data_IF_337907660120
#
_entry.id   IF_337907660120
#
_cell.length_a   1.000
_cell.length_b   1.000
_cell.length_c   1.000
_cell.angle_alpha   90.00
_cell.angle_beta   90.00
_cell.angle_gamma   90.00
#
_symmetry.space_group_name_H-M   'P 1'
#
loop_
_entity.id
_entity.type
_entity.pdbx_description
1 polymer ?
#
# COMPACT_ATOMS: atom_id res chain seq x y z
N UNK A 1 -16.95 -4.85 -25.13
CA UNK A 1 -17.44 -3.65 -25.19
C UNK A 1 -18.18 -3.05 -23.64
N UNK A 2 -17.24 -3.29 -22.77
CA UNK A 2 -17.76 -2.57 -21.44
C UNK A 2 -18.25 -1.55 -21.18
N UNK A 3 -19.64 -1.18 -20.71
CA UNK A 3 -20.35 0.19 -20.97
C UNK A 3 -19.48 0.30 -19.49
N UNK A 4 -18.62 1.86 -19.73
CA UNK A 4 -17.99 2.40 -18.79
C UNK A 4 -19.84 3.20 -17.93
N UNK A 5 -19.82 3.17 -16.56
CA UNK A 5 -21.44 3.34 -15.86
C UNK A 5 -20.56 4.39 -15.56
N UNK A 6 -20.47 5.64 -17.11
CA UNK A 6 -20.30 7.04 -16.07
C UNK A 6 -21.57 7.36 -15.68
N UNK A 7 -20.68 7.81 -14.14
CA UNK A 7 -21.67 8.71 -13.41
C UNK A 7 -22.61 9.99 -13.57
N UNK A 8 -23.68 9.38 -13.89
CA UNK A 8 -24.35 10.98 -14.12
C UNK A 8 -24.30 11.86 -13.14
N UNK A 9 -23.18 12.97 -13.85
CA UNK A 9 -23.10 14.18 -12.81
C UNK A 9 -23.67 15.59 -13.67
N UNK A 10 -24.54 14.97 -14.53
CA UNK A 10 -25.67 16.18 -15.10
C UNK A 10 -26.24 17.15 -14.45
N UNK A 11 -26.52 16.28 -13.48
CA UNK A 11 -27.46 17.48 -12.44
C UNK A 11 -26.20 18.57 -12.01
N UNK A 12 -25.46 18.73 -12.03
CA UNK A 12 -23.75 19.49 -11.28
C UNK A 12 -23.78 20.80 -12.63
N UNK A 13 -24.35 22.29 -12.23
CA UNK A 13 -24.22 22.75 -13.17
C UNK A 13 -23.14 23.19 -13.84
N UNK A 14 -22.58 23.33 -15.02
CA UNK A 14 -21.73 23.71 -15.70
C UNK A 14 -20.67 24.35 -15.26
N UNK A 15 -20.86 25.35 -14.14
CA UNK A 15 -19.77 26.44 -13.62
C UNK A 15 -19.26 25.62 -12.31
N UNK A 16 -20.20 25.20 -11.78
CA UNK A 16 -19.62 24.02 -10.47
C UNK A 16 -18.98 22.74 -11.08
N UNK A 17 -18.85 22.68 -12.11
CA UNK A 17 -17.94 21.59 -12.29
C UNK A 17 -16.52 21.77 -12.53
N UNK A 18 -16.70 23.25 -13.30
CA UNK A 18 -15.66 23.90 -13.65
C UNK A 18 -14.49 24.23 -12.19
N UNK A 19 -15.40 24.86 -11.35
CA UNK A 19 -14.86 25.31 -10.19
C UNK A 19 -14.57 23.50 -9.38
N UNK A 20 -15.34 22.83 -9.35
CA UNK A 20 -14.85 21.36 -8.42
C UNK A 20 -13.27 20.83 -8.80
N UNK A 21 -12.84 20.91 -10.38
CA UNK A 21 -12.02 21.09 -11.02
C UNK A 21 -11.07 22.08 -10.68
N UNK A 22 -11.22 22.79 -10.72
CA UNK A 22 -10.23 23.98 -10.72
C UNK A 22 -9.85 23.92 -9.00
N UNK A 23 -10.42 23.82 -7.81
CA UNK A 23 -9.75 23.64 -6.81
C UNK A 23 -9.13 22.56 -6.42
N UNK A 24 -9.04 21.17 -7.47
CA UNK A 24 -8.38 20.02 -7.31
C UNK A 24 -6.33 21.04 -7.51
N UNK A 25 -6.10 21.87 -8.55
CA UNK A 25 -4.78 22.76 -9.21
C UNK A 25 -3.78 22.83 -8.52
N UNK A 26 -4.63 23.79 -7.36
CA UNK A 26 -3.50 23.97 -6.34
C UNK A 26 -2.20 22.84 -5.73
N UNK A 27 -3.11 21.66 -5.39
CA UNK A 27 -2.20 20.20 -5.32
C UNK A 27 -1.59 19.53 -6.02
N UNK A 28 -2.20 19.23 -7.57
CA UNK A 28 -1.50 19.36 -8.81
C UNK A 28 -0.30 19.93 -8.85
N UNK A 29 -0.18 21.34 -8.61
CA UNK A 29 0.93 22.23 -8.72
C UNK A 29 1.92 21.39 -7.56
N UNK A 30 1.28 21.44 -6.36
CA UNK A 30 2.23 20.88 -5.03
C UNK A 30 2.84 19.67 -5.49
N UNK A 31 2.17 18.67 -6.08
CA UNK A 31 2.97 17.38 -5.90
C UNK A 31 2.99 16.85 -7.46
N UNK A 32 2.75 17.93 -8.39
CA UNK A 32 3.54 17.63 -9.53
C UNK A 32 5.11 17.28 -9.77
N UNK A 33 5.87 15.98 -10.02
CA UNK A 33 6.66 15.69 -9.95
C UNK A 33 7.22 14.62 -8.86
N UNK A 34 6.57 14.92 -7.98
CA UNK A 34 6.56 14.00 -6.91
C UNK A 34 5.94 12.29 -7.14
N UNK A 35 7.21 11.90 -6.12
CA UNK A 35 7.07 10.61 -6.37
C UNK A 35 5.68 10.08 -4.97
N UNK A 36 4.96 9.23 -5.23
CA UNK A 36 3.51 8.88 -4.25
C UNK A 36 3.69 7.13 -4.01
N UNK A 37 4.03 6.53 -3.00
CA UNK A 37 4.01 5.43 -3.15
C UNK A 37 2.58 4.81 -2.40
N UNK A 38 2.06 3.87 -2.74
CA UNK A 38 0.72 3.33 -2.56
C UNK A 38 0.53 2.13 -2.20
N UNK A 39 0.51 1.85 -1.20
CA UNK A 39 -0.07 0.30 -0.51
C UNK A 39 -1.44 -0.09 -0.44
N UNK A 40 -1.58 -0.68 -1.56
CA UNK A 40 -2.79 -1.51 -1.77
C UNK A 40 -3.14 -2.82 -1.42
N UNK A 41 -4.39 -3.22 -0.59
CA UNK A 41 -4.08 -4.44 0.44
C UNK A 41 -5.75 -4.21 1.57
N UNK A 42 -6.09 -5.52 1.44
CA UNK A 42 -6.98 -6.14 2.32
C UNK A 42 -8.63 -5.78 1.49
N UNK A 43 -9.33 -5.44 2.46
CA UNK A 43 -11.33 -5.67 1.81
C UNK A 43 -11.18 -4.89 0.20
N UNK A 44 -10.47 -3.48 -0.06
CA UNK A 44 -10.59 -3.03 -1.10
C UNK A 44 -9.95 -3.39 -2.14
N UNK A 45 -9.80 -4.63 -2.10
CA UNK A 45 -9.04 -6.02 -3.37
C UNK A 45 -10.53 -6.62 -3.18
N UNK A 46 -10.87 -6.63 -2.66
CA UNK A 46 -12.32 -7.81 -3.08
C UNK A 46 -13.80 -7.05 -3.63
N UNK A 47 -13.67 -5.75 -3.63
CA UNK A 47 -14.64 -5.07 -4.33
C UNK A 47 -14.34 -4.90 -5.53
N UNK A 48 -15.17 -5.39 -6.96
CA UNK A 48 -14.44 -4.93 -8.82
C UNK A 48 -14.71 -3.43 -8.43
N UNK A 49 -15.95 -3.28 -7.57
CA UNK A 49 -16.10 -1.22 -7.81
C UNK A 49 -15.30 -0.72 -7.26
N UNK A 50 -14.41 -0.38 -6.15
CA UNK A 50 -13.53 -0.21 -5.42
C UNK A 50 -11.87 -0.54 -6.04
N UNK A 51 -11.62 -1.66 -6.96
CA UNK A 51 -10.89 -1.91 -8.05
C UNK A 51 -10.40 -1.40 -9.04
N UNK A 52 -11.99 -1.23 -9.36
CA UNK A 52 -11.86 0.71 -10.84
C UNK A 52 -11.91 1.18 -10.23
N UNK A 53 -12.41 1.81 -9.37
CA UNK A 53 -12.16 3.32 -8.93
C UNK A 53 -10.56 4.06 -8.36
N UNK A 54 -9.78 2.44 -7.93
CA UNK A 54 -8.72 2.53 -7.47
C UNK A 54 -7.35 3.06 -8.44
N UNK A 55 -7.58 2.04 -9.80
CA UNK A 55 -7.29 1.75 -11.00
C UNK A 55 -7.38 3.20 -11.54
N UNK A 56 -8.45 4.01 -11.75
CA UNK A 56 -8.85 5.49 -12.19
C UNK A 56 -7.95 6.68 -11.73
N UNK A 57 -8.11 6.44 -10.12
CA UNK A 57 -7.63 7.27 -9.46
C UNK A 57 -5.66 7.08 -9.48
N UNK A 58 -5.53 5.81 -9.61
CA UNK A 58 -4.25 5.89 -9.93
C UNK A 58 -3.67 6.20 -11.41
N UNK A 59 -4.27 6.23 -12.56
CA UNK A 59 -4.35 6.78 -13.92
C UNK A 59 -4.35 8.33 -13.87
N UNK A 60 -5.24 8.78 -12.84
CA UNK A 60 -5.24 10.28 -12.79
C UNK A 60 -4.19 10.66 -12.47
N UNK A 61 -3.92 10.24 -11.29
CA UNK A 61 -2.60 10.82 -10.63
C UNK A 61 -1.82 11.26 -11.75
N UNK A 62 -1.33 9.58 -12.24
CA UNK A 62 -0.24 9.91 -13.21
C UNK A 62 -0.54 10.82 -14.11
N UNK A 63 -1.65 11.09 -14.78
CA UNK A 63 -2.13 11.86 -15.86
C UNK A 63 -1.51 13.67 -15.31
N UNK A 64 -2.25 13.69 -14.20
CA UNK A 64 -1.88 15.23 -13.91
C UNK A 64 -0.69 15.42 -12.96
N UNK A 65 0.51 14.51 -13.35
CA UNK A 65 1.71 14.73 -13.14
C UNK A 65 2.77 14.32 -11.91
N UNK A 66 2.06 13.17 -11.24
CA UNK A 66 2.44 12.93 -10.03
C UNK A 66 3.22 11.30 -10.68
N UNK A 67 4.01 11.00 -9.69
CA UNK A 67 4.43 9.60 -10.20
C UNK A 67 4.37 8.54 -8.86
N UNK A 68 2.99 7.87 -9.40
CA UNK A 68 2.80 6.73 -8.42
C UNK A 68 3.16 5.59 -8.40
N UNK A 69 3.65 5.06 -7.47
CA UNK A 69 4.35 3.24 -7.25
C UNK A 69 3.16 2.71 -6.73
N UNK A 70 2.40 1.57 -7.02
CA UNK A 70 1.58 0.86 -6.08
C UNK A 70 2.66 -0.27 -5.96
N UNK A 71 2.40 -0.56 -4.27
CA UNK A 71 2.63 -2.09 -3.49
C UNK A 71 1.30 -2.75 -3.29
N UNK A 72 1.28 -3.87 -3.28
CA UNK A 72 0.27 -4.80 -3.34
C UNK A 72 0.13 -5.80 -2.08
N UNK A 73 -0.79 -6.03 -1.68
CA UNK A 73 -0.85 -7.08 -0.81
C UNK A 73 -1.58 -8.31 -1.56
N UNK A 74 -2.20 -9.33 -1.03
CA UNK A 74 -2.99 -10.65 -1.27
C UNK A 74 -3.44 -11.35 -0.49
N UNK A 75 -3.14 -11.23 0.86
CA UNK A 75 -3.61 -12.27 2.07
C UNK A 75 -4.84 -13.47 1.53
N UNK A 76 -6.05 -12.57 1.45
CA UNK A 76 -6.80 -13.76 0.93
C UNK A 76 -7.01 -14.25 -0.18
N UNK A 77 -6.64 -13.90 -0.95
CA UNK A 77 -6.39 -14.88 -2.53
C UNK A 77 -5.36 -16.01 -2.37
N UNK A 78 -4.50 -15.56 -1.55
CA UNK A 78 -3.43 -16.98 -0.87
C UNK A 78 -4.32 -17.88 -0.30
N UNK A 79 -4.60 -17.75 0.40
CA UNK A 79 -5.48 -18.51 1.58
C UNK A 79 -6.76 -18.83 0.54
N UNK A 80 -7.45 -18.60 -0.31
CA UNK A 80 -8.42 -19.04 -1.02
C UNK A 80 -7.24 -20.64 -1.88
N UNK A 81 -6.19 -19.50 -2.55
CA UNK A 81 -5.09 -20.82 -3.40
C UNK A 81 -5.29 -22.42 -2.28
N UNK A 82 -4.76 -21.84 -1.31
CA UNK A 82 -3.84 -22.74 -0.14
C UNK A 82 -4.96 -23.32 0.02
N UNK A 83 -6.64 -23.13 0.04
CA UNK A 83 -7.41 -23.92 0.53
C UNK A 83 -7.87 -24.96 -0.43
N UNK A 84 -8.03 -24.45 -1.63
CA UNK A 84 -7.93 -25.18 -3.04
C UNK A 84 -6.52 -26.01 -3.18
N UNK A 85 -5.61 -25.93 -2.79
CA UNK A 85 -4.69 -27.01 -2.86
C UNK A 85 -4.73 -28.08 -1.65
N UNK A 86 -5.71 -28.01 -0.91
CA UNK A 86 -5.97 -28.37 0.42
C UNK A 86 -5.00 -28.17 1.79
N UNK A 87 -4.06 -27.48 1.76
CA UNK A 87 -3.45 -26.77 2.35
C UNK A 87 -4.26 -25.57 3.26
N UNK A 88 -3.92 -25.63 4.71
CA UNK A 88 -4.47 -24.61 5.72
C UNK A 88 -3.28 -23.53 5.86
N UNK A 89 -3.91 -21.90 5.59
CA UNK A 89 -2.68 -20.95 6.14
C UNK A 89 -2.23 -21.32 7.66
N UNK A 90 -0.97 -21.18 8.09
CA UNK A 90 -0.57 -21.13 9.69
C UNK A 90 -0.02 -19.55 10.01
N UNK A 91 -0.37 -18.90 10.85
CA UNK A 91 -0.19 -17.50 11.83
C UNK A 91 0.67 -17.71 12.69
N UNK A 92 1.54 -16.97 12.69
CA UNK A 92 2.66 -16.57 14.24
C UNK A 92 2.82 -14.99 14.08
N UNK A 93 2.13 -14.56 15.21
CA UNK A 93 1.63 -13.25 15.22
C UNK A 93 1.98 -12.39 14.28
N UNK A 94 1.14 -12.60 13.42
CA UNK A 94 0.07 -11.59 12.11
C UNK A 94 1.33 -12.00 11.08
N UNK A 95 2.38 -13.12 11.29
CA UNK A 95 3.03 -13.40 10.37
C UNK A 95 2.41 -14.46 9.62
N UNK A 96 2.33 -15.12 7.94
CA UNK A 96 2.15 -16.52 7.08
C UNK A 96 2.80 -16.96 7.55
N UNK A 97 3.28 -17.99 8.44
CA UNK A 97 4.28 -19.17 8.31
C UNK A 97 4.38 -19.65 6.72
N UNK A 98 5.67 -19.53 6.11
CA UNK A 98 5.68 -19.70 4.76
C UNK A 98 6.73 -21.07 4.35
N UNK A 99 6.46 -22.74 4.51
CA UNK A 99 7.45 -23.58 4.16
C UNK A 99 7.16 -23.35 2.41
N UNK A 100 8.07 -24.38 1.78
CA UNK A 100 8.63 -24.04 0.41
C UNK A 100 7.27 -23.99 -0.26
N UNK A 101 6.42 -25.00 -0.14
CA UNK A 101 5.37 -24.92 -1.12
C UNK A 101 4.31 -23.53 -0.82
N UNK A 102 4.14 -23.68 0.80
CA UNK A 102 3.43 -22.38 0.50
C UNK A 102 3.91 -20.96 -0.10
N UNK A 103 5.42 -20.89 0.15
CA UNK A 103 6.24 -19.48 -0.79
C UNK A 103 5.99 -20.25 -2.31
N UNK A 104 6.01 -21.36 -2.99
CA UNK A 104 5.20 -21.27 -4.29
C UNK A 104 4.19 -20.54 -4.53
N UNK A 105 3.13 -20.56 -3.52
CA UNK A 105 1.75 -20.50 -3.53
C UNK A 105 1.79 -19.31 -3.71
N UNK A 106 2.62 -18.47 -2.92
CA UNK A 106 2.80 -16.92 -2.66
C UNK A 106 3.28 -16.32 -3.78
N UNK A 107 4.09 -16.83 -4.40
CA UNK A 107 4.72 -16.53 -5.35
C UNK A 107 3.49 -16.17 -6.65
N UNK A 108 3.29 -17.62 -6.71
CA UNK A 108 1.89 -17.63 -7.82
C UNK A 108 1.00 -16.60 -7.81
N UNK A 109 0.39 -16.61 -6.51
CA UNK A 109 -1.07 -15.85 -6.45
C UNK A 109 -0.56 -14.58 -6.42
N UNK A 110 0.50 -13.76 -5.95
CA UNK A 110 0.93 -12.55 -5.50
C UNK A 110 1.26 -11.72 -6.98
N UNK A 111 2.25 -12.64 -7.70
CA UNK A 111 2.92 -12.14 -8.78
C UNK A 111 2.16 -12.52 -9.96
N UNK A 112 1.57 -13.92 -10.08
CA UNK A 112 0.78 -14.39 -11.55
C UNK A 112 -0.39 -13.96 -11.69
N UNK A 113 -1.18 -13.61 -10.07
CA UNK A 113 -2.71 -13.79 -10.23
C UNK A 113 -3.00 -12.17 -9.86
N UNK A 114 -2.65 -11.80 -8.61
CA UNK A 114 -3.21 -10.58 -7.74
C UNK A 114 -2.46 -9.33 -8.90
N UNK A 115 -1.21 -9.34 -8.90
CA UNK A 115 0.20 -8.13 -9.47
C UNK A 115 -1.21 -8.29 -11.04
N UNK A 116 -1.14 -8.67 -11.80
CA UNK A 116 -1.60 -8.70 -12.51
C UNK A 116 -3.21 -8.37 -13.34
N UNK A 117 -3.74 -8.96 -12.41
CA UNK A 117 -5.33 -8.33 -11.88
C UNK A 117 -5.01 -6.82 -12.29
N UNK A 118 -4.30 -5.96 -11.25
CA UNK A 118 -4.18 -4.53 -10.63
C UNK A 118 -3.55 -4.07 -11.78
N UNK A 119 -2.76 -4.82 -12.72
CA UNK A 119 -2.00 -4.08 -13.98
C UNK A 119 -3.14 -4.05 -15.00
N UNK A 120 -3.35 -5.40 -15.12
CA UNK A 120 -4.82 -5.15 -16.24
C UNK A 120 -5.84 -4.16 -15.81
N UNK A 121 -6.40 -3.83 -14.75
CA UNK A 121 -7.25 -2.62 -14.40
C UNK A 121 -6.31 -0.99 -14.48
N UNK A 122 -5.35 -0.97 -14.24
CA UNK A 122 -4.71 0.25 -14.78
C UNK A 122 -4.86 0.39 -16.33
N UNK A 123 -4.35 -0.54 -17.28
CA UNK A 123 -3.99 -0.80 -18.39
C UNK A 123 -5.85 -0.41 -18.82
N UNK A 124 -6.49 -0.69 -18.42
CA UNK A 124 -7.95 -1.10 -19.16
C UNK A 124 -8.85 0.62 -18.86
N UNK A 125 -8.05 1.41 -17.55
CA UNK A 125 -8.20 2.39 -17.07
C UNK A 125 -7.57 3.37 -18.22
N UNK A 126 -6.95 3.21 -19.17
CA UNK A 126 -5.95 3.99 -19.68
C UNK A 126 -4.62 4.63 -19.05
N UNK A 127 -4.13 3.71 -18.38
CA UNK A 127 -2.40 4.18 -17.74
C UNK A 127 -1.33 3.17 -18.23
N UNK A 128 -0.42 3.25 -18.01
CA UNK A 128 0.43 2.39 -18.33
C UNK A 128 1.36 1.06 -17.01
N UNK A 129 0.93 0.06 -17.02
CA UNK A 129 1.05 -0.07 -15.69
C UNK A 129 2.39 -1.67 -15.97
N UNK A 130 3.26 -1.56 -15.00
CA UNK A 130 4.70 -2.66 -15.23
C UNK A 130 4.54 -3.59 -14.21
N UNK A 131 4.20 -4.81 -13.70
CA UNK A 131 4.28 -5.97 -13.10
C UNK A 131 5.92 -5.53 -12.40
N UNK A 132 5.96 -5.63 -11.26
CA UNK A 132 7.46 -6.18 -10.38
C UNK A 132 7.43 -6.87 -9.09
N UNK A 133 8.17 -7.80 -9.31
CA UNK A 133 9.03 -8.62 -8.10
C UNK A 133 9.87 -8.26 -7.23
N UNK A 134 10.52 -8.22 -6.22
CA UNK A 134 11.83 -7.98 -5.63
C UNK A 134 13.10 -8.85 -6.66
N UNK A 135 12.71 -9.36 -7.55
CA UNK A 135 13.88 -9.97 -8.20
C UNK A 135 13.97 -9.64 -9.81
N UNK A 136 13.26 -8.51 -10.14
CA UNK A 136 12.83 -8.24 -10.87
C UNK A 136 14.10 -6.65 -11.06
N UNK A 137 15.21 -6.42 -12.01
CA UNK A 137 16.27 -5.93 -11.69
C UNK A 137 16.94 -5.76 -10.34
N UNK A 138 16.89 -6.73 -9.44
CA UNK A 138 17.35 -6.87 -8.52
C UNK A 138 17.04 -5.93 -7.15
N UNK A 139 15.71 -5.89 -7.20
CA UNK A 139 15.18 -4.54 -6.86
C UNK A 139 15.14 -4.55 -5.01
N UNK A 140 14.53 -6.18 -4.84
CA UNK A 140 14.47 -6.07 -3.27
C UNK A 140 14.92 -7.36 -2.68
N UNK A 141 16.35 -7.15 -1.83
CA UNK A 141 17.24 -8.05 -1.09
C UNK A 141 16.79 -8.53 0.21
N UNK A 142 16.57 -9.70 0.47
CA UNK A 142 15.47 -9.95 1.94
C UNK A 142 17.09 -11.30 2.13
N UNK A 143 16.77 -11.55 3.75
CA UNK A 143 16.93 -12.65 4.20
C UNK A 143 16.37 -13.19 5.03
N UNK A 144 16.16 -14.49 5.74
CA UNK A 144 15.49 -14.64 6.64
C UNK A 144 14.80 -13.52 7.72
N UNK A 145 13.60 -13.83 8.18
CA UNK A 145 13.55 -13.30 9.03
C UNK A 145 13.65 -13.89 10.80
N UNK A 146 14.38 -13.14 11.46
CA UNK A 146 14.11 -13.57 13.11
C UNK A 146 12.95 -13.27 13.93
N UNK A 147 12.16 -14.18 14.37
CA UNK A 147 10.77 -13.93 14.45
C UNK A 147 11.19 -13.91 16.43
N UNK A 148 11.40 -13.30 17.00
CA UNK A 148 11.20 -13.33 18.38
C UNK A 148 10.14 -13.53 18.70
N UNK A 149 9.76 -14.32 19.97
CA UNK A 149 8.13 -14.49 21.28
C UNK A 149 8.47 -12.81 21.59
N UNK A 150 6.78 -12.33 21.19
CA UNK A 150 6.60 -11.01 22.23
C UNK A 150 6.06 -11.33 23.47
N UNK A 151 5.99 -12.08 24.15
CA UNK A 151 5.97 -12.41 25.42
C UNK A 151 7.27 -13.00 26.13
N UNK A 152 7.66 -14.18 25.56
CA UNK A 152 9.42 -14.38 25.57
C UNK A 152 10.46 -13.88 24.59
N UNK A 153 11.04 -12.72 24.89
CA UNK A 153 12.49 -12.54 24.06
C UNK A 153 13.79 -13.53 23.77
N UNK A 154 13.88 -14.78 24.20
CA UNK A 154 14.32 -15.95 24.29
C UNK A 154 14.01 -16.97 23.74
N UNK A 155 12.74 -16.78 22.97
CA UNK A 155 12.40 -17.60 22.53
C UNK A 155 12.32 -17.07 20.63
N UNK A 156 12.63 -18.15 19.76
CA UNK A 156 12.80 -17.92 18.39
C UNK A 156 11.36 -18.37 17.56
N UNK A 157 10.51 -18.10 16.87
CA UNK A 157 9.78 -18.87 15.92
C UNK A 157 10.12 -18.66 14.52
N UNK A 158 10.75 -20.06 14.14
CA UNK A 158 10.65 -20.52 12.92
C UNK A 158 9.37 -20.41 12.00
N UNK A 159 8.99 -19.56 11.23
CA UNK A 159 8.59 -19.01 10.35
C UNK A 159 8.02 -19.47 8.83
N UNK A 160 9.83 -19.80 8.28
CA UNK A 160 9.91 -20.62 6.91
C UNK A 160 10.60 -19.20 6.20
N UNK A 161 10.13 -18.96 5.16
CA UNK A 161 10.24 -18.40 4.09
C UNK A 161 9.83 -16.41 3.95
N UNK A 162 10.09 -16.48 5.41
CA UNK A 162 9.63 -14.96 6.09
C UNK A 162 10.63 -14.21 5.81
N UNK A 163 10.68 -12.87 4.93
CA UNK A 163 11.84 -12.12 4.84
C UNK A 163 11.92 -10.72 5.64
N UNK A 164 13.01 -10.03 6.32
CA UNK A 164 13.12 -8.74 6.39
C UNK A 164 14.14 -8.64 5.34
N UNK A 165 13.77 -7.32 5.18
CA UNK A 165 14.50 -6.50 3.90
C UNK A 165 15.49 -5.72 4.09
N UNK A 166 17.25 -6.70 3.51
CA UNK A 166 18.17 -6.05 3.50
C UNK A 166 19.06 -4.55 3.08
N UNK A 167 18.04 -4.71 1.61
CA UNK A 167 18.35 -3.24 1.08
C UNK A 167 17.32 -2.98 -0.37
N UNK A 168 16.61 -2.15 -0.64
CA UNK A 168 16.06 -2.04 -1.90
C UNK A 168 17.12 -1.24 -2.90
N UNK A 169 16.76 -1.56 -4.24
CA UNK A 169 17.55 -0.66 -5.43
C UNK A 169 16.55 -0.06 -6.45
N UNK A 170 16.38 1.16 -6.43
CA UNK A 170 14.98 1.84 -6.57
C UNK A 170 15.36 1.61 -8.38
N UNK A 171 16.58 1.35 -8.78
CA UNK A 171 16.99 1.79 -10.57
C UNK A 171 16.10 1.16 -11.47
N UNK A 172 15.82 -0.21 -11.29
CA UNK A 172 14.39 -0.06 -12.11
C UNK A 172 13.02 0.25 -11.65
N UNK A 173 12.81 0.77 -10.68
CA UNK A 173 11.28 1.73 -10.55
C UNK A 173 11.96 3.11 -10.92
N UNK A 174 12.79 3.77 -10.77
CA UNK A 174 12.82 4.91 -11.74
C UNK A 174 13.18 5.40 -13.40
N UNK A 175 13.63 4.02 -13.71
CA UNK A 175 13.21 3.97 -15.28
C UNK A 175 12.02 3.86 -15.43
N UNK A 176 11.24 3.30 -14.65
CA UNK A 176 10.01 3.14 -15.49
C UNK A 176 9.09 4.34 -15.09
N UNK A 177 9.31 5.50 -14.01
CA UNK A 177 8.70 6.48 -14.02
C UNK A 177 9.08 7.69 -14.91
N UNK A 178 10.58 7.59 -15.61
CA UNK A 178 10.63 8.38 -16.37
C UNK A 178 9.96 8.14 -17.70
N UNK A 179 9.67 7.12 -18.40
CA UNK A 179 9.27 6.88 -19.27
C UNK A 179 7.29 6.91 -18.96
N UNK A 180 6.89 7.42 -18.22
CA UNK A 180 5.86 7.40 -17.77
C UNK A 180 5.03 6.05 -17.42
N UNK A 181 5.78 4.97 -17.09
CA UNK A 181 5.18 3.86 -16.50
C UNK A 181 4.99 3.73 -14.98
N UNK A 182 3.61 3.11 -14.66
CA UNK A 182 3.17 3.32 -13.30
C UNK A 182 3.60 1.57 -12.69
N UNK A 183 4.73 1.55 -12.00
CA UNK A 183 5.15 0.34 -11.42
C UNK A 183 4.00 -0.05 -9.67
N UNK A 184 3.76 -1.83 -10.42
CA UNK A 184 3.18 -1.79 -9.57
C UNK A 184 3.71 -3.48 -9.06
N UNK A 185 4.34 -3.25 -7.56
CA UNK A 185 5.42 -4.08 -6.95
C UNK A 185 4.76 -5.18 -5.79
N UNK A 186 5.02 -6.34 -6.48
CA UNK A 186 4.14 -7.47 -5.50
C UNK A 186 5.51 -7.34 -4.21
N UNK A 187 5.06 -7.97 -3.05
CA UNK A 187 6.27 -7.66 -1.58
C UNK A 187 7.11 -9.26 -1.64
N UNK A 188 7.55 -9.28 -2.73
CA UNK A 188 8.48 -10.96 -2.53
C UNK A 188 9.59 -10.47 -2.89
N UNK A 189 11.09 -10.64 -1.87
CA UNK A 189 12.27 -10.50 -2.17
C UNK A 189 12.83 -11.70 -2.87
N UNK A 190 14.52 -11.69 -2.20
CA UNK A 190 15.37 -12.47 -2.62
C UNK A 190 16.65 -12.36 -2.06
N UNK A 191 16.85 -13.52 -1.78
CA UNK A 191 18.56 -13.69 -0.44
C UNK A 191 19.29 -14.00 -1.33
N UNK A 192 20.47 -14.50 -0.83
CA UNK A 192 21.77 -14.64 -1.30
C UNK A 192 21.87 -15.73 -2.48
N UNK A 193 21.19 -16.44 -2.20
CA UNK A 193 21.36 -17.53 -3.00
C UNK A 193 20.00 -17.76 -4.06
N UNK A 194 19.81 -16.90 -4.14
CA UNK A 194 18.39 -16.30 -4.87
C UNK A 194 17.19 -17.47 -4.48
N UNK A 195 16.97 -17.53 -3.20
CA UNK A 195 15.73 -18.24 -2.49
C UNK A 195 14.55 -17.00 -2.31
N UNK A 196 13.05 -17.53 -2.72
CA UNK A 196 12.61 -15.94 -2.14
C UNK A 196 11.40 -15.77 -0.73
N UNK A 197 11.59 -15.04 -0.50
CA UNK A 197 11.10 -14.56 0.59
C UNK A 197 9.81 -13.95 0.64
N UNK A 198 8.59 -14.04 1.07
CA UNK A 198 7.19 -13.46 1.69
C UNK A 198 7.68 -12.47 2.52
N UNK A 199 7.54 -10.91 2.29
CA UNK A 199 7.69 -10.12 2.71
C UNK A 199 5.95 -9.24 3.33
N UNK A 200 5.78 -8.36 4.27
CA UNK A 200 4.97 -7.91 4.89
C UNK A 200 5.01 -6.67 4.08
N UNK A 201 3.78 -6.32 3.10
CA UNK A 201 3.71 -5.31 1.97
C UNK A 201 3.51 -4.13 2.66
N UNK A 202 3.38 -3.95 3.60
CA UNK A 202 3.49 -2.06 4.34
C UNK A 202 5.18 -2.41 4.67
N UNK A 203 5.42 -3.10 4.82
CA UNK A 203 7.05 -3.12 4.96
C UNK A 203 8.00 -3.26 3.95
N UNK A 204 7.26 -3.61 2.59
CA UNK A 204 8.18 -2.99 1.52
C UNK A 204 7.74 -1.81 1.22
N UNK A 205 6.04 -1.54 1.61
CA UNK A 205 5.75 0.18 1.06
C UNK A 205 6.64 1.32 1.44
N UNK A 206 6.75 0.89 2.67
CA UNK A 206 7.21 1.93 3.45
C UNK A 206 8.73 2.13 3.58
N UNK A 207 9.93 0.62 2.99
CA UNK A 207 10.87 1.06 2.91
C UNK A 207 11.48 1.53 0.86
N UNK A 208 10.33 0.96 0.70
CA UNK A 208 10.34 1.89 -0.97
C UNK A 208 9.78 3.39 -1.26
N UNK A 209 8.66 3.90 -0.69
CA UNK A 209 8.69 5.15 0.06
C UNK A 209 10.24 5.84 0.51
N UNK A 210 10.62 5.09 1.59
CA UNK A 210 11.59 5.92 2.18
C UNK A 210 13.08 5.81 0.99
N UNK A 211 13.26 4.79 0.42
CA UNK A 211 13.95 5.15 -0.41
C UNK A 211 14.00 5.58 -1.98
N UNK A 212 12.83 5.76 -2.43
CA UNK A 212 12.33 6.57 -3.37
C UNK A 212 11.99 8.38 -2.87
N UNK A 213 12.28 8.64 -1.87
CA UNK A 213 12.24 9.59 -1.08
C UNK A 213 10.85 10.41 -1.18
N UNK A 214 9.26 9.55 -1.15
CA UNK A 214 8.32 9.90 -1.70
C UNK A 214 7.65 11.25 -0.43
N UNK A 215 6.98 11.33 -1.70
CA UNK A 215 6.18 12.88 -0.54
C UNK A 215 5.17 12.59 -0.17
N UNK A 216 4.65 11.23 -0.29
CA UNK A 216 3.35 10.44 0.24
C UNK A 216 3.64 8.82 0.16
N UNK A 217 2.90 8.43 1.55
CA UNK A 217 3.05 7.15 1.44
C UNK A 217 1.47 7.01 1.90
N UNK A 218 0.64 6.22 0.98
CA UNK A 218 -0.79 5.88 1.01
C UNK A 218 -1.40 4.79 1.53
N UNK A 219 -1.60 4.32 2.30
CA UNK A 219 -1.62 3.23 3.54
C UNK A 219 -3.32 2.75 3.48
N UNK A 220 -3.84 1.98 2.47
CA UNK A 220 -5.10 1.95 2.03
C UNK A 220 -5.39 0.84 2.86
N UNK A 221 -6.53 0.87 3.76
CA UNK A 221 -7.09 0.05 5.32
C UNK A 221 -8.10 -0.46 5.10
N UNK A 222 -9.02 -0.81 5.80
CA UNK A 222 -10.58 -1.52 5.80
C UNK A 222 -10.76 -0.52 7.33
N UNK A 223 -10.36 0.82 8.21
CA UNK A 223 -10.50 1.29 9.26
C UNK A 223 -10.68 2.88 8.61
N UNK A 224 -11.09 3.74 9.31
CA UNK A 224 -11.62 5.07 8.66
C UNK A 224 -10.34 5.68 9.49
N UNK A 225 -9.07 5.53 10.04
CA UNK A 225 -8.41 5.76 10.64
C UNK A 225 -7.93 5.78 11.90
N UNK A 226 -7.31 6.97 12.65
CA UNK A 226 -6.99 6.56 14.39
C UNK A 226 -8.11 6.90 14.83
N UNK A 227 -8.67 6.45 15.58
CA UNK A 227 -9.70 7.31 16.50
C UNK A 227 -9.30 7.75 17.61
N UNK A 228 -9.68 8.95 18.19
CA UNK A 228 -9.94 9.41 19.69
C UNK A 228 -10.69 8.38 20.65
N UNK A 229 -11.00 8.48 21.73
CA UNK A 229 -11.75 7.80 23.05
C UNK A 229 -13.25 8.43 22.95
N UNK A 230 -13.73 8.88 22.30
CA UNK A 230 -14.98 9.62 21.94
C UNK A 230 -14.96 8.75 20.41
N UNK A 231 -14.61 8.21 19.72
CA UNK A 231 -14.60 7.33 18.36
C UNK A 231 -14.40 8.81 17.21
N UNK A 232 -14.28 9.98 17.64
CA UNK A 232 -13.74 10.91 16.34
C UNK A 232 -12.29 10.84 15.57
N UNK A 233 -12.38 11.08 14.15
CA UNK A 233 -11.16 10.55 13.34
C UNK A 233 -10.39 11.56 13.69
N UNK A 234 -9.29 11.22 14.10
CA UNK A 234 -7.89 11.97 14.80
C UNK A 234 -7.18 12.37 12.99
N UNK A 235 -7.39 13.26 12.23
CA UNK A 235 -7.00 13.49 11.35
C UNK A 235 -5.45 13.94 10.77
N UNK A 236 -5.09 14.54 12.00
CA UNK A 236 -3.42 14.83 12.04
C UNK A 236 -2.93 14.07 13.21
N UNK A 237 -1.58 13.79 13.17
CA UNK A 237 -0.60 13.31 14.18
C UNK A 237 0.85 13.40 13.39
N UNK A 238 1.43 13.53 14.60
CA UNK A 238 2.91 13.14 14.78
C UNK A 238 3.49 12.06 15.46
N UNK A 239 4.52 11.69 15.21
CA UNK A 239 4.84 10.38 16.05
C UNK A 239 5.12 10.36 17.02
N UNK A 240 5.22 11.60 17.98
CA UNK A 240 5.16 11.81 19.55
C UNK A 240 3.53 12.05 19.63
N UNK A 241 3.16 12.67 18.90
CA UNK A 241 1.32 12.74 19.84
C UNK A 241 0.78 11.18 19.52
N UNK A 242 1.21 10.22 18.47
CA UNK A 242 0.96 8.74 18.85
C UNK A 242 1.55 8.18 19.73
N UNK A 243 3.07 8.07 20.53
CA UNK A 243 3.31 8.12 21.37
C UNK A 243 2.61 8.75 22.83
N UNK A 244 2.23 9.60 23.29
CA UNK A 244 1.44 10.50 23.70
C UNK A 244 -0.16 9.55 23.86
N UNK A 245 -0.80 8.92 23.01
CA UNK A 245 -1.73 8.47 22.72
C UNK A 245 -1.56 6.98 22.70
N UNK A 246 -0.45 6.08 22.44
CA UNK A 246 -0.52 5.14 23.51
C UNK A 246 -0.50 4.88 24.96
N UNK A 247 0.55 5.64 24.94
CA UNK A 247 0.49 6.28 26.53
C UNK A 247 -0.50 6.40 27.50
N UNK A 248 -1.38 7.10 27.29
CA UNK A 248 -2.95 7.19 27.70
C UNK A 248 -3.67 5.98 27.16
N UNK A 249 -3.25 5.34 26.66
CA UNK A 249 -4.61 3.95 26.22
C UNK A 249 -5.25 4.05 25.01
N UNK A 250 -5.56 5.23 24.46
CA UNK A 250 -6.38 5.89 23.28
C UNK A 250 -6.49 4.96 21.96
N UNK A 251 -4.79 4.91 21.84
CA UNK A 251 -4.26 3.82 20.85
C UNK A 251 -4.03 2.54 21.40
N UNK A 252 -4.61 1.74 21.45
CA UNK A 252 -4.40 0.20 22.19
C UNK A 252 -4.67 -1.08 21.12
N UNK A 253 -4.46 -2.36 21.57
CA UNK A 253 -4.86 -3.56 21.28
C UNK A 253 -4.17 -3.85 19.49
N UNK A 254 -5.14 -4.02 18.75
CA UNK A 254 -5.15 -4.23 17.54
C UNK A 254 -4.76 -3.00 16.81
N UNK A 255 -4.87 -2.14 17.22
CA UNK A 255 -4.98 -0.64 16.43
C UNK A 255 -3.15 -0.72 16.19
N UNK A 256 -1.94 -0.96 17.19
CA UNK A 256 -1.12 -0.67 17.38
C UNK A 256 -0.49 -1.46 16.06
N UNK A 257 -0.07 -2.97 15.66
CA UNK A 257 0.03 -3.47 14.87
C UNK A 257 -0.63 -3.01 13.47
N UNK A 258 -1.77 -2.39 13.37
CA UNK A 258 -2.14 -2.18 12.14
C UNK A 258 -1.75 -0.58 12.03
N UNK A 259 -0.91 0.05 12.86
CA UNK A 259 -0.31 1.74 12.18
C UNK A 259 1.32 1.42 12.70
N UNK A 260 2.01 0.38 12.60
CA UNK A 260 3.19 0.58 13.08
C UNK A 260 4.14 0.72 11.67
N UNK A 261 3.56 0.21 11.00
CA UNK A 261 4.40 -0.20 9.33
C UNK A 261 4.17 1.91 9.48
N UNK A 262 3.00 2.73 9.27
CA UNK A 262 2.63 4.08 9.27
C UNK A 262 3.47 4.67 9.98
N UNK A 263 3.56 4.40 11.28
CA UNK A 263 4.74 4.99 11.87
C UNK A 263 6.19 4.90 11.68
N UNK A 264 6.72 3.78 11.96
CA UNK A 264 7.49 3.60 10.97
C UNK A 264 8.27 4.31 9.78
N UNK A 265 7.30 4.44 8.83
CA UNK A 265 7.65 5.22 7.38
C UNK A 265 8.00 6.67 7.89
N UNK A 266 6.72 6.74 8.72
CA UNK A 266 6.97 8.42 9.04
C UNK A 266 8.41 8.80 10.01
N UNK A 267 8.72 8.05 10.96
CA UNK A 267 9.86 8.34 11.50
C UNK A 267 11.05 7.94 10.83
N UNK A 268 11.19 7.26 9.18
CA UNK A 268 11.88 6.59 8.42
C UNK A 268 12.52 7.94 7.20
N UNK A 269 11.27 9.31 7.36
CA UNK A 269 11.89 10.42 6.70
C UNK A 269 10.94 10.24 5.56
N UNK A 270 9.85 9.57 5.11
CA UNK A 270 8.48 9.95 4.25
C UNK A 270 8.21 11.44 4.84
N UNK A 271 7.68 12.13 4.00
CA UNK A 271 7.13 13.83 4.54
C UNK A 271 5.72 13.34 5.25
N UNK A 272 4.91 12.72 4.69
CA UNK A 272 3.31 12.42 5.20
C UNK A 272 2.80 11.15 4.64
N UNK A 273 2.24 10.29 5.79
CA UNK A 273 1.83 9.14 5.81
C UNK A 273 0.71 9.31 5.83
N UNK A 274 -0.47 8.49 4.98
CA UNK A 274 -1.36 8.72 5.17
C UNK A 274 -2.09 7.13 5.15
N UNK A 275 -2.81 7.04 6.83
CA UNK A 275 -3.97 5.84 6.43
C UNK A 275 -5.67 6.03 6.08
N UNK A 276 -5.72 5.28 4.76
CA UNK A 276 -6.97 5.76 4.04
C UNK A 276 -7.57 4.88 4.67
N UNK A 277 -9.35 4.43 4.80
CA UNK A 277 -10.31 3.60 4.04
C UNK A 277 -10.94 3.57 2.57
N UNK A 278 -10.14 2.43 2.41
CA UNK A 278 -10.08 1.78 0.92
C UNK A 278 -11.83 1.50 0.55
N UNK A 279 -12.31 1.71 1.41
CA UNK A 279 -13.64 1.43 1.44
C UNK A 279 -14.86 2.45 0.82
N UNK A 280 -14.13 3.59 1.21
CA UNK A 280 -14.60 5.01 0.10
C UNK A 280 -14.08 5.01 -1.21
N UNK A 281 -15.74 5.44 -2.05
CA UNK A 281 -14.91 5.47 -3.83
C UNK A 281 -14.09 6.79 -3.88
N UNK A 282 -13.23 6.34 -4.46
CA UNK A 282 -11.86 7.79 -4.77
C UNK A 282 -11.65 8.50 -3.71
N UNK A 283 -10.93 7.77 -2.32
CA UNK A 283 -10.51 8.46 -0.91
C UNK A 283 -8.99 8.18 -1.85
N UNK A 284 -8.53 7.96 -2.57
CA UNK A 284 -7.00 8.76 -2.46
C UNK A 284 -7.01 9.78 -3.87
N UNK A 285 -8.00 9.86 -4.58
CA UNK A 285 -8.08 11.14 -4.94
C UNK A 285 -8.17 12.56 -3.82
N UNK A 286 -9.76 11.89 -3.37
CA UNK A 286 -9.58 12.80 -2.07
C UNK A 286 -8.66 13.26 -1.07
N UNK A 287 -7.88 12.35 -0.68
CA UNK A 287 -6.95 12.63 0.03
C UNK A 287 -5.76 13.94 -0.26
N UNK A 288 -5.71 13.40 -1.49
CA UNK A 288 -4.24 14.19 -2.93
C UNK A 288 -4.53 15.19 -3.01
N UNK A 289 -5.86 15.45 -3.37
CA UNK A 289 -5.75 16.83 -3.99
C UNK A 289 -7.04 17.38 -3.27
N UNK A 290 -8.04 17.02 -2.09
CA UNK A 290 -8.58 18.20 -1.51
C UNK A 290 -8.09 18.72 0.05
N UNK A 291 -8.13 19.18 0.45
CA UNK A 291 -8.18 19.92 2.06
C UNK A 291 -9.17 18.69 3.09
N UNK A 292 -10.28 18.12 2.94
CA UNK A 292 -10.77 17.38 3.91
C UNK A 292 -10.04 15.85 3.74
N UNK A 293 -9.78 15.86 5.53
CA UNK A 293 -9.26 14.41 5.25
C UNK A 293 -10.05 13.08 5.33
N UNK A 294 -9.94 12.42 4.60
CA UNK A 294 -10.61 10.88 4.48
C UNK A 294 -9.88 9.87 4.60
N UNK A 295 -9.06 10.49 6.42
CA UNK A 295 -8.17 9.22 7.11
C UNK A 295 -7.49 9.98 8.45
N UNK A 296 -6.18 9.15 8.44
CA UNK A 296 -5.39 10.24 9.45
C UNK A 296 -4.26 9.87 8.17
N UNK A 297 -3.38 11.99 8.85
CA UNK A 297 -2.18 11.80 8.30
C UNK A 297 -1.08 11.94 9.45
N UNK A 298 -0.19 11.06 9.07
CA UNK A 298 0.92 11.19 10.12
C UNK A 298 2.39 12.28 9.27
N UNK A 299 2.23 13.25 9.69
CA UNK A 299 3.57 13.91 9.67
C UNK A 299 4.80 13.57 10.33
N UNK A 300 5.92 13.59 9.49
CA UNK A 300 7.23 13.58 10.07
C UNK A 300 7.80 14.31 10.73
N UNK A 301 7.17 15.86 11.01
CA UNK A 301 7.46 16.46 11.72
C UNK A 301 6.43 17.24 12.43
#
# INVERSE_FOLDING_TARGET
MTATTTTDVSHIAPREKAEILSQALPYIRKFHGKTIVIKYGGNAMTDPVLQQDFAEDVVLLKLVGLNPVVVHGGGPQIEDALNKLGKKGHFIQGMRVTDEETMSVVEWVLAGEVQQDIVGLINAAGGKAVGLTGRDGGMIRAKKLRMLDKDDPAKEHDIGQVGDIVSIDPSVVKALQDDQFIPVVSPIGFGEKNESYNINADVVAAKLATVLQAEKLLMLTNIRGVLDKAGELLTELTPRRIDELVADGTISGGMIPKIAGAIDAAKSGVNAVHIIDGRVPHAMLLEVLTDQAYGTMISSR
#
